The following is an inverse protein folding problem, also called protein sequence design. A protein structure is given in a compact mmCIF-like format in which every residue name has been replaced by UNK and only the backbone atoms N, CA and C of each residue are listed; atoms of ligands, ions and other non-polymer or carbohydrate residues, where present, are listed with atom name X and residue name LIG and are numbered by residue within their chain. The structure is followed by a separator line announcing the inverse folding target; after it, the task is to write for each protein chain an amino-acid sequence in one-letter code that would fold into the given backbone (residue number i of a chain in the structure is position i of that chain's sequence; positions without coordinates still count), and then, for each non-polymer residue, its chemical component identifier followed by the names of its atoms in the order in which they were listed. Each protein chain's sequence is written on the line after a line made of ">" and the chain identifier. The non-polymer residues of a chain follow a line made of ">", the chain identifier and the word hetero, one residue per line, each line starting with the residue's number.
data_IF_046327168446
#
_entry.id   IF_046327168446
#
_cell.length_a   1.000
_cell.length_b   1.000
_cell.length_c   1.000
_cell.angle_alpha   90.00
_cell.angle_beta   90.00
_cell.angle_gamma   90.00
#
_symmetry.space_group_name_H-M   'P 1'
#
loop_
_entity.id
_entity.type
_entity.pdbx_description
1 polymer ?
#
# COMPACT_ATOMS: atom_id res chain seq x y z
N UNK A 1 -2.15 -3.06 31.02
CA UNK A 1 -1.69 -3.62 32.20
C UNK A 1 -0.45 -4.68 31.20
N UNK A 2 0.78 -4.54 31.52
CA UNK A 2 1.54 -4.99 30.63
C UNK A 2 1.59 -6.61 30.35
N UNK A 3 1.28 -7.18 29.55
CA UNK A 3 1.52 -8.99 28.87
C UNK A 3 2.86 -9.39 28.69
N UNK A 4 3.38 -9.93 29.56
CA UNK A 4 4.79 -10.92 30.26
C UNK A 4 5.21 -11.59 29.16
N UNK A 5 3.65 -12.23 28.66
CA UNK A 5 3.81 -13.31 27.87
C UNK A 5 4.10 -13.42 26.24
N UNK A 6 2.78 -12.03 26.37
CA UNK A 6 3.27 -11.48 24.72
C UNK A 6 4.10 -10.98 24.54
N UNK A 7 4.89 -9.85 25.75
CA UNK A 7 6.33 -9.37 25.27
C UNK A 7 6.94 -10.66 25.10
N UNK A 8 7.22 -11.21 25.82
CA UNK A 8 8.50 -12.45 25.25
C UNK A 8 8.26 -13.20 24.10
N UNK A 9 6.90 -13.76 24.04
CA UNK A 9 6.65 -14.16 22.15
C UNK A 9 6.97 -13.34 21.37
N UNK A 10 7.03 -12.35 21.27
CA UNK A 10 6.96 -11.05 19.90
C UNK A 10 8.10 -11.35 20.13
N UNK A 11 9.06 -10.70 21.34
CA UNK A 11 10.82 -10.57 21.09
C UNK A 11 11.08 -11.47 20.48
N UNK A 12 10.77 -12.72 21.08
CA UNK A 12 11.17 -14.34 20.51
C UNK A 12 10.90 -14.23 18.89
N UNK A 13 9.82 -13.75 18.73
CA UNK A 13 9.59 -13.77 16.93
C UNK A 13 10.33 -12.86 16.62
N UNK A 14 10.59 -11.76 16.80
CA UNK A 14 11.54 -10.72 16.39
C UNK A 14 12.99 -11.29 16.16
N UNK A 15 13.49 -11.47 17.55
CA UNK A 15 14.54 -12.00 16.96
C UNK A 15 15.21 -13.23 16.38
N UNK A 16 14.17 -14.00 16.06
CA UNK A 16 14.17 -15.04 14.85
C UNK A 16 14.14 -14.33 13.89
N UNK A 17 13.44 -13.48 13.44
CA UNK A 17 13.25 -13.06 12.56
C UNK A 17 14.74 -12.09 12.04
N UNK A 18 15.36 -11.41 12.70
CA UNK A 18 16.69 -10.96 12.42
C UNK A 18 17.84 -11.94 11.90
N UNK A 19 17.65 -13.11 12.69
CA UNK A 19 18.45 -14.53 12.53
C UNK A 19 18.68 -14.57 11.23
N UNK A 20 17.13 -14.84 10.84
CA UNK A 20 17.22 -15.60 9.51
C UNK A 20 16.92 -14.46 8.61
N UNK A 21 16.82 -13.17 8.73
CA UNK A 21 17.61 -12.25 7.95
C UNK A 21 18.75 -12.29 7.34
N UNK A 22 19.64 -12.27 8.84
CA UNK A 22 21.18 -12.83 8.21
C UNK A 22 21.42 -14.09 7.64
N UNK A 23 20.47 -15.03 7.27
CA UNK A 23 20.80 -16.29 6.54
C UNK A 23 20.49 -16.28 5.11
N UNK A 24 20.23 -14.75 4.52
CA UNK A 24 19.94 -14.94 3.16
C UNK A 24 18.62 -14.37 2.51
N UNK A 25 17.76 -14.88 3.63
CA UNK A 25 16.18 -14.65 2.69
C UNK A 25 15.55 -12.65 3.27
N UNK A 26 16.08 -12.17 2.24
CA UNK A 26 15.94 -10.69 2.19
C UNK A 26 14.69 -10.70 1.08
N UNK A 27 13.60 -10.61 2.04
CA UNK A 27 11.85 -9.74 1.70
C UNK A 27 11.89 -8.27 2.28
N UNK A 28 11.37 -7.25 1.48
CA UNK A 28 11.48 -5.78 1.99
C UNK A 28 10.09 -6.38 3.18
N UNK A 29 9.06 -7.22 2.81
CA UNK A 29 8.46 -7.76 4.14
C UNK A 29 8.82 -8.12 5.20
N UNK A 30 9.59 -8.59 5.20
CA UNK A 30 10.53 -9.14 6.52
C UNK A 30 11.26 -8.16 7.24
N UNK A 31 11.86 -7.04 6.50
CA UNK A 31 12.28 -5.86 7.54
C UNK A 31 11.10 -5.12 7.61
N UNK A 32 9.84 -4.67 7.30
CA UNK A 32 8.80 -4.01 7.27
C UNK A 32 8.35 -4.99 8.97
N UNK A 33 8.30 -5.95 9.06
CA UNK A 33 7.93 -6.64 10.34
C UNK A 33 8.60 -7.03 11.54
N UNK A 34 10.18 -6.59 11.06
CA UNK A 34 10.60 -6.31 12.31
C UNK A 34 10.09 -4.97 12.61
N UNK A 35 10.21 -3.68 11.77
CA UNK A 35 10.37 -2.77 12.50
C UNK A 35 9.43 -2.57 13.10
N UNK A 36 7.82 -3.07 12.56
CA UNK A 36 6.77 -2.65 13.30
C UNK A 36 6.95 -3.28 14.94
N UNK A 37 7.71 -5.10 14.77
CA UNK A 37 7.56 -5.50 16.03
C UNK A 37 8.18 -4.95 17.24
N UNK A 38 9.86 -4.17 16.67
CA UNK A 38 10.42 -3.38 17.18
C UNK A 38 9.55 -2.25 17.65
N UNK A 39 8.50 -1.62 17.08
CA UNK A 39 7.35 -0.60 17.12
C UNK A 39 6.53 -1.03 18.61
N UNK A 40 5.98 -2.17 18.35
CA UNK A 40 5.05 -2.67 19.38
C UNK A 40 6.07 -3.09 20.86
N UNK A 41 7.22 -3.78 20.84
CA UNK A 41 8.04 -3.97 21.66
C UNK A 41 7.92 -2.42 22.86
N UNK A 42 8.62 -1.86 21.86
CA UNK A 42 9.13 -0.67 22.52
C UNK A 42 7.84 -0.04 23.08
N UNK A 43 5.96 0.20 22.53
CA UNK A 43 5.21 0.40 23.19
C UNK A 43 4.83 -0.30 24.95
N UNK A 44 4.70 -1.45 24.25
CA UNK A 44 4.86 -2.18 25.63
C UNK A 44 5.73 -2.60 26.64
N UNK A 45 7.24 -2.20 26.45
CA UNK A 45 8.31 -2.13 27.57
C UNK A 45 7.90 -0.22 28.29
N UNK A 46 6.81 0.39 27.93
CA UNK A 46 6.60 1.83 28.31
C UNK A 46 4.85 1.48 29.20
N UNK A 47 4.38 0.15 29.04
CA UNK A 47 3.79 0.45 30.34
C UNK A 47 4.25 -0.36 31.53
N UNK A 48 5.25 -0.85 31.44
CA UNK A 48 5.95 -1.22 32.48
C UNK A 48 6.27 -0.42 33.91
N UNK A 49 5.52 -0.29 35.17
CA UNK A 49 5.96 0.55 35.99
C UNK A 49 7.21 0.26 36.83
N UNK A 50 8.37 -0.03 36.79
CA UNK A 50 9.16 -0.01 36.70
C UNK A 50 10.27 0.57 36.16
N UNK A 51 10.20 2.04 36.61
CA UNK A 51 11.29 2.94 35.60
C UNK A 51 12.72 2.24 35.48
N UNK A 52 13.60 1.77 36.59
CA UNK A 52 14.65 1.49 35.91
C UNK A 52 14.50 -0.37 35.22
N UNK A 53 13.50 -1.17 35.50
CA UNK A 53 13.17 -2.08 34.55
C UNK A 53 12.91 -1.57 33.06
N UNK A 54 12.39 -0.92 32.74
CA UNK A 54 11.78 0.14 31.87
C UNK A 54 13.16 0.22 30.82
N UNK A 55 13.84 1.52 31.25
CA UNK A 55 15.37 1.55 31.14
C UNK A 55 16.19 0.56 30.40
N UNK A 56 16.12 -0.50 31.53
CA UNK A 56 17.17 -1.61 30.78
C UNK A 56 16.40 -2.29 29.49
N UNK A 57 14.89 -2.10 29.86
CA UNK A 57 13.95 -2.88 28.48
C UNK A 57 14.14 -2.35 27.13
N UNK A 58 13.90 -1.12 26.64
CA UNK A 58 14.10 -0.30 26.20
C UNK A 58 15.92 0.32 25.26
N UNK A 59 16.65 0.01 26.24
CA UNK A 59 17.91 -0.29 26.11
C UNK A 59 18.24 -1.49 25.03
N UNK A 60 17.86 -3.14 25.66
CA UNK A 60 17.73 -4.41 25.16
C UNK A 60 17.32 -3.80 23.85
N UNK A 61 15.63 -3.27 23.58
CA UNK A 61 15.22 -3.69 22.50
C UNK A 61 15.74 -2.47 21.42
N UNK A 62 16.30 -1.18 21.87
CA UNK A 62 17.08 -0.38 21.13
C UNK A 62 18.86 -1.25 20.47
N UNK A 63 19.38 -2.12 21.09
CA UNK A 63 20.28 -3.02 21.08
C UNK A 63 19.45 -3.82 19.49
N UNK A 64 18.72 -4.52 20.07
CA UNK A 64 18.06 -4.85 18.74
C UNK A 64 18.20 -4.67 17.63
N UNK A 65 17.97 -3.15 17.57
CA UNK A 65 17.82 -2.17 15.84
C UNK A 65 19.07 -2.26 15.87
N UNK A 66 20.49 -2.16 16.44
CA UNK A 66 21.70 -1.78 15.74
C UNK A 66 22.11 -3.17 15.42
N UNK A 67 22.12 -3.04 13.94
CA UNK A 67 22.78 -4.44 13.05
C UNK A 67 23.87 -5.44 14.29
N UNK A 68 23.98 -6.43 13.94
CA UNK A 68 24.58 -7.54 14.93
C UNK A 68 26.07 -7.58 13.88
N UNK A 69 26.74 -6.75 14.11
CA UNK A 69 28.20 -6.40 13.73
C UNK A 69 29.11 -6.89 14.46
N UNK A 70 28.86 -7.05 15.66
CA UNK A 70 29.71 -7.14 16.92
C UNK A 70 28.89 -7.57 17.84
N UNK A 71 28.54 -8.59 18.36
CA UNK A 71 28.32 -9.35 19.31
C UNK A 71 29.55 -10.38 19.25
N UNK A 72 30.82 -9.78 19.93
CA UNK A 72 31.70 -10.85 20.19
C UNK A 72 32.05 -10.26 22.22
N UNK A 73 31.57 -10.94 22.65
CA UNK A 73 31.69 -11.72 24.30
C UNK A 73 32.88 -10.69 24.58
N UNK A 74 32.40 -9.22 25.34
CA UNK A 74 33.19 -8.18 25.88
C UNK A 74 33.02 -7.59 27.05
N UNK A 75 32.77 -8.62 27.71
CA UNK A 75 32.37 -8.69 29.55
C UNK A 75 33.62 -8.76 30.35
N UNK A 76 34.78 -8.85 30.22
CA UNK A 76 35.92 -9.29 30.53
C UNK A 76 36.93 -8.12 30.71
N UNK A 77 36.96 -7.72 29.63
CA UNK A 77 38.11 -6.73 29.31
C UNK A 77 38.35 -5.00 29.45
N UNK A 78 38.56 -4.36 30.66
CA UNK A 78 39.10 -3.63 31.20
C UNK A 78 38.19 -1.84 30.70
N UNK A 79 37.71 -1.71 32.15
CA UNK A 79 38.94 -0.91 32.87
C UNK A 79 40.52 -0.45 32.58
N UNK A 80 40.34 0.39 31.59
CA UNK A 80 41.73 1.31 31.30
C UNK A 80 41.69 1.62 29.71
N UNK A 81 41.26 3.09 29.65
CA UNK A 81 41.72 4.00 29.15
C UNK A 81 41.10 5.18 29.07
N UNK A 82 41.05 6.40 29.55
CA UNK A 82 41.05 7.62 29.59
C UNK A 82 41.84 8.17 27.75
N UNK A 83 41.40 9.08 27.45
CA UNK A 83 41.76 9.54 26.25
C UNK A 83 41.54 9.30 24.86
N UNK A 84 40.77 9.51 24.12
CA UNK A 84 40.58 9.43 22.89
C UNK A 84 39.11 9.01 22.76
N UNK A 85 37.79 9.75 22.86
CA UNK A 85 36.46 9.24 22.63
C UNK A 85 35.73 10.12 21.50
N UNK A 86 36.39 11.30 21.33
CA UNK A 86 35.66 12.58 20.49
C UNK A 86 35.36 12.28 18.62
N UNK A 87 36.71 11.58 18.19
CA UNK A 87 36.59 11.40 17.21
C UNK A 87 36.07 10.27 16.45
N UNK A 88 36.04 9.05 16.99
CA UNK A 88 35.62 7.57 16.70
C UNK A 88 33.90 7.82 16.78
N UNK A 89 33.37 8.57 17.46
CA UNK A 89 31.97 8.93 17.77
C UNK A 89 31.46 10.07 16.12
N UNK A 90 32.59 10.92 15.86
CA UNK A 90 31.87 11.62 14.57
C UNK A 90 32.12 10.82 13.67
N UNK A 91 33.21 10.12 13.63
CA UNK A 91 33.30 9.21 11.84
C UNK A 91 32.23 8.29 12.16
N UNK A 92 31.60 7.33 12.89
CA UNK A 92 30.21 6.68 13.24
C UNK A 92 29.05 7.46 13.09
N UNK A 93 28.94 8.75 13.75
CA UNK A 93 27.44 9.60 13.06
C UNK A 93 27.56 9.63 11.71
N UNK A 94 29.00 9.86 10.85
CA UNK A 94 29.36 10.66 9.83
C UNK A 94 28.62 9.28 8.64
N UNK A 95 29.06 8.18 9.24
CA UNK A 95 28.67 6.82 8.77
C UNK A 95 27.12 6.35 8.47
N UNK A 96 26.65 6.46 9.27
CA UNK A 96 25.30 6.62 9.74
C UNK A 96 24.44 7.63 8.69
N UNK A 97 24.66 8.69 9.58
CA UNK A 97 24.34 10.12 8.31
C UNK A 97 24.32 9.77 6.56
N UNK A 98 25.47 9.00 6.10
CA UNK A 98 25.52 8.58 4.90
C UNK A 98 24.54 7.22 4.49
N UNK A 99 24.69 6.38 5.41
CA UNK A 99 23.58 5.29 5.45
C UNK A 99 22.49 5.27 5.15
N UNK A 100 21.92 6.68 6.10
CA UNK A 100 20.26 6.99 6.05
C UNK A 100 20.09 7.74 4.91
N UNK A 101 21.06 8.83 4.62
CA UNK A 101 21.19 9.30 3.33
C UNK A 101 20.99 8.42 2.17
N UNK A 102 21.37 7.19 2.31
CA UNK A 102 21.34 6.28 0.69
C UNK A 102 20.38 5.43 0.75
N UNK A 103 19.51 5.45 2.00
CA UNK A 103 18.18 4.38 2.21
C UNK A 103 17.11 5.54 1.91
N UNK A 104 17.12 6.48 2.33
CA UNK A 104 16.13 8.40 1.65
C UNK A 104 16.11 7.78 0.72
N UNK A 105 17.48 8.27 -0.21
CA UNK A 105 17.56 8.35 -1.35
C UNK A 105 16.89 7.29 -2.34
N UNK A 106 16.91 5.86 -1.71
CA UNK A 106 16.58 4.58 -2.63
C UNK A 106 15.10 4.15 -2.20
N UNK A 107 14.66 5.07 -1.10
CA UNK A 107 13.26 5.18 -0.84
C UNK A 107 12.27 6.22 -1.80
N UNK A 108 13.40 6.99 -1.65
CA UNK A 108 12.29 7.97 -2.77
C UNK A 108 12.10 7.92 -4.22
N UNK A 109 13.21 7.57 -4.55
CA UNK A 109 13.49 6.67 -6.25
C UNK A 109 12.27 5.58 -6.24
N UNK A 110 12.26 4.25 -5.21
CA UNK A 110 11.23 3.98 -5.21
C UNK A 110 10.14 4.76 -5.37
N UNK A 111 9.64 5.17 -4.54
CA UNK A 111 8.50 6.30 -4.27
C UNK A 111 7.93 6.81 -6.19
N UNK A 112 9.21 7.36 -6.41
CA UNK A 112 9.16 7.91 -7.91
C UNK A 112 8.80 7.36 -9.01
N UNK A 113 9.66 6.18 -8.84
CA UNK A 113 9.15 4.89 -9.70
C UNK A 113 7.49 4.75 -9.58
N UNK A 114 7.06 4.26 -8.45
CA UNK A 114 5.80 3.86 -8.55
C UNK A 114 4.54 4.93 -8.93
N UNK A 115 4.73 5.94 -8.35
CA UNK A 115 4.28 7.40 -9.10
C UNK A 115 3.91 7.36 -10.45
N UNK A 116 4.78 7.19 -10.52
CA UNK A 116 5.09 7.11 -12.63
C UNK A 116 4.41 5.88 -13.11
N UNK A 117 4.70 4.47 -12.19
CA UNK A 117 3.31 3.53 -12.62
C UNK A 117 2.05 3.64 -12.57
N UNK A 118 1.78 4.11 -11.81
CA UNK A 118 0.50 5.14 -11.08
C UNK A 118 -0.09 5.68 -12.41
N UNK A 119 0.67 6.60 -12.83
CA UNK A 119 0.33 7.64 -13.62
C UNK A 119 0.19 6.76 -15.44
N UNK A 120 0.78 6.08 -15.16
CA UNK A 120 1.04 5.31 -16.83
C UNK A 120 -0.39 4.58 -16.41
N UNK A 121 -1.04 4.09 -15.31
CA UNK A 121 -2.31 3.06 -15.28
C UNK A 121 -3.36 4.17 -15.42
N UNK A 122 -3.43 5.33 -14.78
CA UNK A 122 -4.30 6.58 -14.92
C UNK A 122 -4.70 6.72 -16.30
N UNK A 123 -3.49 6.97 -17.02
CA UNK A 123 -3.44 7.35 -18.89
C UNK A 123 -4.30 5.96 -19.04
N UNK A 124 -4.05 4.81 -19.07
CA UNK A 124 -4.46 3.44 -19.54
C UNK A 124 -6.44 3.33 -19.21
N UNK A 125 -6.62 3.76 -17.92
CA UNK A 125 -8.11 3.97 -17.24
C UNK A 125 -8.79 5.27 -18.08
N UNK A 126 -7.87 6.47 -18.17
CA UNK A 126 -8.54 7.73 -18.97
C UNK A 126 -8.88 7.07 -20.63
N UNK A 127 -7.79 6.50 -21.13
CA UNK A 127 -7.97 6.22 -22.38
C UNK A 127 -9.07 4.76 -22.55
N UNK A 128 -9.45 4.17 -21.64
CA UNK A 128 -10.56 2.72 -21.69
C UNK A 128 -11.81 4.10 -21.53
N UNK A 129 -11.74 4.92 -20.67
CA UNK A 129 -13.12 5.15 -19.88
C UNK A 129 -13.31 6.58 -21.01
N UNK A 130 -12.30 6.96 -21.94
CA UNK A 130 -12.78 7.76 -23.47
C UNK A 130 -13.40 6.66 -24.35
N UNK A 131 -12.66 5.79 -24.41
CA UNK A 131 -13.39 4.63 -25.49
C UNK A 131 -14.66 3.90 -25.05
N UNK A 132 -14.99 3.93 -24.22
CA UNK A 132 -16.38 3.38 -23.56
C UNK A 132 -17.46 4.87 -23.98
N UNK A 133 -17.08 5.86 -23.08
CA UNK A 133 -17.64 7.23 -23.90
C UNK A 133 -17.94 7.08 -25.23
N UNK A 134 -16.88 7.14 -26.02
CA UNK A 134 -17.31 6.97 -27.46
C UNK A 134 -18.36 5.74 -28.00
N UNK A 135 -17.93 4.71 -27.42
CA UNK A 135 -18.70 3.57 -27.75
C UNK A 135 -20.37 4.02 -27.81
N UNK A 136 -20.51 4.44 -25.78
CA UNK A 136 -21.61 4.62 -25.24
C UNK A 136 -22.71 5.42 -26.26
N UNK A 137 -21.69 6.53 -26.60
CA UNK A 137 -22.20 7.61 -27.75
C UNK A 137 -22.69 7.03 -29.33
N UNK A 138 -22.28 6.42 -29.88
CA UNK A 138 -22.16 5.77 -30.60
C UNK A 138 -23.39 4.84 -31.05
N UNK A 139 -23.28 4.20 -29.97
CA UNK A 139 -24.52 3.08 -29.55
C UNK A 139 -25.73 4.07 -29.32
N UNK A 140 -25.77 4.94 -28.38
CA UNK A 140 -27.00 5.80 -28.41
C UNK A 140 -27.60 6.81 -29.69
N UNK A 141 -26.53 6.92 -30.47
CA UNK A 141 -26.76 7.54 -31.85
C UNK A 141 -27.29 6.85 -32.99
N UNK A 142 -26.58 5.37 -33.31
CA UNK A 142 -27.45 4.01 -33.49
C UNK A 142 -28.71 4.06 -33.08
N UNK A 143 -28.83 4.26 -32.08
CA UNK A 143 -30.77 3.37 -31.47
C UNK A 143 -31.77 4.72 -31.66
N UNK A 144 -31.07 6.12 -31.72
CA UNK A 144 -32.09 7.20 -31.98
C UNK A 144 -31.96 7.50 -33.33
N UNK A 145 -31.21 6.63 -34.32
CA UNK A 145 -31.05 6.09 -35.85
C UNK A 145 -32.24 5.56 -36.33
N UNK A 146 -31.78 4.56 -35.64
CA UNK A 146 -33.03 3.39 -36.05
C UNK A 146 -34.75 3.39 -35.09
N UNK A 147 -34.64 4.20 -34.28
CA UNK A 147 -35.55 4.40 -33.79
C UNK A 147 -36.67 5.61 -34.89
N UNK A 148 -36.18 6.25 -35.24
CA UNK A 148 -35.85 7.15 -36.22
C UNK A 148 -36.82 6.27 -37.83
N UNK A 149 -36.41 4.72 -38.38
CA UNK A 149 -36.70 4.42 -39.22
C UNK A 149 -37.83 3.38 -39.12
N UNK A 150 -38.92 3.67 -37.94
CA UNK A 150 -40.01 3.06 -37.29
C UNK A 150 -41.01 4.09 -38.10
N UNK A 151 -42.04 2.91 -38.83
CA UNK A 151 -43.13 3.47 -39.57
C UNK A 151 -44.10 3.58 -38.41
N UNK A 152 -44.41 5.20 -38.21
CA UNK A 152 -44.91 6.10 -36.87
C UNK A 152 -46.25 5.14 -36.83
N UNK A 153 -46.94 4.25 -35.66
CA UNK A 153 -47.52 4.12 -35.44
C UNK A 153 -48.93 4.54 -35.26
N UNK A 154 -48.85 5.88 -35.34
CA UNK A 154 -49.98 7.07 -35.96
C UNK A 154 -50.26 6.64 -37.31
N UNK A 155 -49.19 6.33 -38.24
CA UNK A 155 -49.63 6.03 -39.57
C UNK A 155 -50.35 4.57 -40.12
N UNK A 156 -50.16 3.55 -38.98
CA UNK A 156 -50.69 2.30 -38.64
C UNK A 156 -52.15 2.35 -38.48
N UNK A 157 -52.20 3.63 -37.35
CA UNK A 157 -53.92 3.48 -36.61
C UNK A 157 -54.75 4.07 -37.71
N UNK A 158 -54.41 5.26 -38.39
CA UNK A 158 -54.93 5.86 -39.55
C UNK A 158 -55.10 5.08 -41.04
N UNK A 159 -54.12 4.19 -41.15
CA UNK A 159 -54.73 3.30 -42.37
C UNK A 159 -55.59 2.12 -41.90
N UNK A 160 -55.40 2.01 -40.54
CA UNK A 160 -56.76 0.95 -40.24
C UNK A 160 -57.76 1.31 -40.17
N UNK A 161 -57.80 2.80 -39.88
CA UNK A 161 -59.42 3.57 -39.53
C UNK A 161 -60.01 4.05 -41.18
N UNK A 162 -58.88 4.18 -42.00
CA UNK A 162 -59.31 4.68 -43.31
C UNK A 162 -60.14 3.11 -44.36
N UNK A 163 -59.34 1.70 -43.75
CA UNK A 163 -59.54 0.55 -44.42
C UNK A 163 -60.76 0.63 -43.96
N UNK A 164 -61.31 0.79 -42.63
CA UNK A 164 -62.79 0.17 -41.79
C UNK A 164 -63.28 1.21 -42.05
N UNK A 165 -63.32 2.22 -42.63
CA UNK A 165 -64.31 3.37 -42.91
C UNK A 165 -64.57 2.87 -44.40
N UNK A 166 -64.17 2.68 -45.29
CA UNK A 166 -64.26 2.23 -46.77
C UNK A 166 -64.76 1.10 -46.34
N UNK A 167 -64.57 -0.19 -45.85
CA UNK A 167 -65.61 -1.10 -45.55
C UNK A 167 -67.04 -1.09 -45.08
N UNK A 168 -66.89 -0.02 -44.21
CA UNK A 168 -68.24 0.24 -43.53
C UNK A 168 -69.11 1.09 -44.59
N UNK A 169 -68.81 1.67 -45.18
CA UNK A 169 -69.43 2.68 -46.71
C UNK A 169 -69.85 1.23 -47.61
N UNK A 170 -68.62 0.35 -47.72
CA UNK A 170 -69.42 -0.99 -48.42
C UNK A 170 -70.57 -2.01 -48.14
N UNK A 171 -70.38 -1.86 -47.02
CA UNK A 171 -71.62 -2.53 -46.04
C UNK A 171 -72.75 -2.24 -46.04
N UNK A 172 -72.69 -0.59 -45.54
CA UNK A 172 -74.05 0.23 -45.47
C UNK A 172 -74.44 0.65 -47.06
N UNK A 173 -73.68 0.71 -47.83
CA UNK A 173 -74.69 1.63 -49.61
C UNK A 173 -73.99 0.47 -50.50
N UNK A 174 -73.67 -0.68 -50.10
CA UNK A 174 -73.67 -1.49 -50.96
C UNK A 174 -74.85 -2.98 -50.92
#
# INVERSE_FOLDING_TARGET
>A
MFDSEYFKNLLNETTALISNKTEGTYSDDVEIQIESNIMALKHLANEISDKEVQSKMLKRIDMLCAEPAEFEVSEVHQRITGVNKSNEYSDRIEKDILKYSRQLHGKAKKFLDSVRLDGNVLDEVTDKMTKNLAGTSSALRFMKTEQSSNISVFRILISALVIFVIMYFIIRFL
#
